data_IF_998270071494
#
_entry.id   IF_998270071494
#
_cell.length_a   1.000
_cell.length_b   1.000
_cell.length_c   1.000
_cell.angle_alpha   90.00
_cell.angle_beta   90.00
_cell.angle_gamma   90.00
#
_symmetry.space_group_name_H-M   'P 1'
#
loop_
_entity.id
_entity.type
_entity.pdbx_description
1 polymer ?
#
# COMPACT_ATOMS: atom_id res chain seq x y z
N UNK A 1 -33.85 11.97 -53.28
CA UNK A 1 -33.84 11.54 -51.54
C UNK A 1 -33.11 9.63 -51.42
N UNK A 2 -32.22 9.82 -52.16
CA UNK A 2 -31.43 8.61 -52.04
C UNK A 2 -29.97 8.20 -50.96
N UNK A 3 -29.50 10.03 -51.05
CA UNK A 3 -28.40 10.45 -50.22
C UNK A 3 -28.74 10.34 -48.86
N UNK A 4 -30.00 10.92 -48.36
CA UNK A 4 -29.98 10.97 -46.77
C UNK A 4 -30.06 9.62 -46.14
N UNK A 5 -30.70 8.58 -46.77
CA UNK A 5 -30.82 7.00 -46.02
C UNK A 5 -29.27 6.48 -45.87
N UNK A 6 -28.63 7.04 -47.02
CA UNK A 6 -26.99 6.54 -46.76
C UNK A 6 -26.25 7.31 -45.99
N UNK A 7 -26.89 8.60 -45.76
CA UNK A 7 -25.77 9.22 -44.87
C UNK A 7 -26.39 8.44 -43.05
N UNK A 8 -27.70 8.16 -42.96
CA UNK A 8 -28.25 7.50 -41.40
C UNK A 8 -27.73 6.19 -41.62
N UNK A 9 -27.40 5.70 -42.52
CA UNK A 9 -27.06 3.90 -42.53
C UNK A 9 -25.13 3.96 -42.24
N UNK A 10 -24.57 4.95 -42.83
CA UNK A 10 -23.09 5.45 -42.30
C UNK A 10 -22.90 5.90 -40.72
N UNK A 11 -23.92 6.81 -40.44
CA UNK A 11 -23.85 7.22 -39.20
C UNK A 11 -24.16 6.14 -38.13
N UNK A 12 -24.91 5.48 -38.30
CA UNK A 12 -25.10 3.98 -37.46
C UNK A 12 -23.82 3.66 -37.09
N UNK A 13 -23.61 3.16 -38.59
CA UNK A 13 -22.31 2.44 -38.21
C UNK A 13 -21.11 2.94 -37.45
N UNK A 14 -20.67 4.55 -37.65
CA UNK A 14 -19.88 5.15 -36.23
C UNK A 14 -20.25 4.96 -35.30
N UNK A 15 -21.47 5.73 -35.15
CA UNK A 15 -22.01 5.20 -33.46
C UNK A 15 -21.90 3.81 -32.84
N UNK A 16 -22.24 2.56 -33.36
CA UNK A 16 -21.83 1.32 -33.31
C UNK A 16 -20.54 1.00 -32.72
N UNK A 17 -19.28 1.83 -33.90
CA UNK A 17 -17.55 1.65 -33.44
C UNK A 17 -17.60 2.80 -32.42
N UNK A 18 -18.28 3.61 -31.71
CA UNK A 18 -17.49 4.72 -30.87
C UNK A 18 -18.14 3.93 -29.35
N UNK A 19 -19.23 3.11 -29.30
CA UNK A 19 -19.78 2.30 -28.35
C UNK A 19 -18.77 1.19 -27.98
N UNK A 20 -18.31 0.31 -28.97
CA UNK A 20 -17.03 -0.47 -28.63
C UNK A 20 -15.96 -0.12 -28.16
N UNK A 21 -15.40 1.02 -28.20
CA UNK A 21 -14.13 1.36 -27.91
C UNK A 21 -14.12 2.00 -26.44
N UNK A 22 -15.33 1.95 -25.29
CA UNK A 22 -15.52 1.94 -24.16
C UNK A 22 -15.24 0.87 -23.44
N UNK A 23 -14.30 0.14 -23.83
CA UNK A 23 -13.93 -0.71 -22.51
C UNK A 23 -13.46 -0.75 -20.98
N UNK A 24 -14.46 -1.94 -20.32
CA UNK A 24 -14.09 -1.74 -18.96
C UNK A 24 -12.57 -1.99 -18.90
N UNK A 25 -12.27 -1.22 -17.37
CA UNK A 25 -10.90 -1.66 -17.22
C UNK A 25 -11.33 -2.34 -15.38
N UNK A 26 -10.42 -3.49 -15.57
CA UNK A 26 -10.80 -3.94 -14.48
C UNK A 26 -10.04 -3.65 -13.19
N UNK A 27 -10.31 -3.63 -12.00
CA UNK A 27 -9.57 -3.24 -11.00
C UNK A 27 -8.53 -4.03 -10.49
N UNK A 28 -7.56 -3.31 -10.42
CA UNK A 28 -6.23 -3.68 -9.93
C UNK A 28 -6.22 -4.52 -8.84
N UNK A 29 -6.19 -5.71 -8.21
CA UNK A 29 -6.37 -6.21 -6.90
C UNK A 29 -5.36 -6.12 -6.14
N UNK A 30 -5.15 -5.46 -5.03
CA UNK A 30 -4.22 -5.02 -4.19
C UNK A 30 -3.69 -6.17 -3.46
N UNK A 31 -2.81 -6.79 -3.48
CA UNK A 31 -1.90 -7.89 -3.15
C UNK A 31 -1.37 -7.39 -1.71
N UNK A 32 -1.42 -8.32 -0.60
CA UNK A 32 -1.44 -7.98 0.55
C UNK A 32 -0.38 -9.13 1.26
N UNK A 33 1.02 -8.35 1.25
CA UNK A 33 2.20 -9.56 1.72
C UNK A 33 2.51 -9.26 3.47
N UNK A 34 2.35 -10.74 3.75
CA UNK A 34 2.68 -11.02 4.97
C UNK A 34 4.11 -10.97 5.36
N UNK A 35 4.73 -10.80 6.49
CA UNK A 35 6.27 -11.10 6.36
C UNK A 35 6.26 -11.47 7.91
N UNK A 36 6.98 -12.41 8.40
CA UNK A 36 7.23 -12.29 9.77
C UNK A 36 5.91 -13.71 10.48
N UNK A 37 6.36 -13.90 11.49
CA UNK A 37 5.12 -14.85 12.39
C UNK A 37 4.66 -14.68 13.44
N UNK A 38 3.83 -14.56 13.91
CA UNK A 38 2.72 -13.74 15.06
C UNK A 38 3.13 -15.39 15.82
N UNK A 39 3.15 -16.22 15.65
CA UNK A 39 3.41 -17.40 16.45
C UNK A 39 4.92 -17.65 17.06
N UNK A 40 5.34 -17.45 15.70
CA UNK A 40 7.39 -17.30 16.74
C UNK A 40 7.41 -16.53 17.33
N UNK A 41 6.77 -14.86 16.70
CA UNK A 41 6.91 -13.58 18.19
C UNK A 41 6.50 -14.28 19.24
N UNK A 42 5.49 -14.65 19.52
CA UNK A 42 4.87 -14.47 20.69
C UNK A 42 4.90 -15.93 21.93
N UNK A 43 5.36 -16.98 20.93
CA UNK A 43 5.59 -18.27 21.67
C UNK A 43 6.89 -18.57 21.55
N UNK A 44 7.82 -18.41 20.43
CA UNK A 44 8.91 -18.63 20.30
C UNK A 44 9.83 -17.67 20.73
N UNK A 45 9.47 -16.68 21.10
CA UNK A 45 10.61 -15.24 21.16
C UNK A 45 11.57 -14.81 20.29
N UNK A 46 11.09 -15.01 19.06
CA UNK A 46 11.57 -14.77 17.99
C UNK A 46 11.42 -13.05 17.41
N UNK A 47 12.27 -12.49 18.62
CA UNK A 47 11.56 -11.07 18.25
C UNK A 47 12.70 -10.31 17.32
N UNK A 48 13.79 -11.12 16.88
CA UNK A 48 14.74 -10.56 15.38
C UNK A 48 14.01 -9.99 14.35
N UNK A 49 13.76 -8.57 13.95
CA UNK A 49 13.59 -7.80 12.35
C UNK A 49 13.57 -8.85 11.27
N UNK A 50 12.53 -8.88 10.67
CA UNK A 50 12.30 -9.65 9.11
C UNK A 50 12.78 -8.89 8.18
N UNK A 51 12.67 -7.48 7.79
CA UNK A 51 12.40 -6.58 7.13
C UNK A 51 12.61 -5.29 7.43
N UNK A 52 13.77 -4.61 6.79
CA UNK A 52 13.81 -3.17 6.86
C UNK A 52 13.50 -1.95 6.09
N UNK A 53 12.78 -1.00 7.02
CA UNK A 53 11.82 -0.26 6.56
C UNK A 53 13.05 0.36 5.25
N UNK A 54 14.02 0.50 5.34
CA UNK A 54 14.62 0.99 3.87
C UNK A 54 14.20 0.21 2.64
N UNK A 55 13.93 -1.17 2.69
CA UNK A 55 13.95 -2.17 1.58
C UNK A 55 12.22 -1.88 1.40
N UNK A 56 11.62 -1.36 1.91
CA UNK A 56 9.91 -0.72 0.71
C UNK A 56 10.23 0.02 -0.17
N UNK A 57 9.23 -0.05 -0.72
CA UNK A 57 9.04 0.98 -2.15
C UNK A 57 8.82 1.94 -1.41
N UNK A 58 9.30 3.38 -1.99
CA UNK A 58 8.93 4.42 -1.03
C UNK A 58 7.52 5.05 -2.62
N UNK A 59 6.47 4.83 -1.85
CA UNK A 59 4.85 5.30 -2.82
C UNK A 59 3.89 5.77 -2.31
N UNK A 60 3.11 6.73 -2.72
CA UNK A 60 2.39 7.07 -1.97
C UNK A 60 1.19 5.66 -1.70
N UNK A 61 1.07 4.57 -2.11
CA UNK A 61 0.02 4.02 -2.24
C UNK A 61 0.23 2.47 -1.31
N UNK A 62 1.58 3.14 -0.30
CA UNK A 62 2.30 1.97 0.48
C UNK A 62 1.30 2.25 2.26
N UNK A 63 0.98 0.44 2.34
CA UNK A 63 -0.18 0.61 3.31
C UNK A 63 0.71 -0.63 4.20
N UNK A 64 1.26 -0.50 5.48
CA UNK A 64 1.45 -1.52 6.19
C UNK A 64 1.71 -1.28 7.90
N UNK A 65 1.82 -2.43 8.79
CA UNK A 65 1.60 -2.25 10.75
C UNK A 65 2.18 -3.53 10.61
N UNK A 66 3.22 -3.42 11.81
CA UNK A 66 3.58 -4.58 12.37
C UNK A 66 4.35 -3.55 13.86
N UNK A 67 5.10 -4.99 14.75
CA UNK A 67 6.27 -4.52 15.54
C UNK A 67 7.07 -3.99 15.13
N UNK A 68 7.85 -3.30 15.83
CA UNK A 68 9.01 -2.99 16.03
C UNK A 68 10.28 -4.06 16.44
N UNK A 69 11.00 -4.34 16.24
CA UNK A 69 12.11 -5.04 16.42
C UNK A 69 12.37 -5.03 18.36
N UNK A 70 12.82 -6.26 18.50
CA UNK A 70 12.28 -6.68 20.37
C UNK A 70 10.98 -6.18 20.80
N UNK A 71 10.09 -5.62 20.20
CA UNK A 71 8.64 -5.70 20.81
C UNK A 71 8.99 -4.46 21.13
N UNK A 72 9.48 -3.43 20.89
CA UNK A 72 10.21 -2.59 21.48
C UNK A 72 9.13 -1.01 21.35
N UNK A 73 7.71 -1.74 20.45
CA UNK A 73 6.94 -0.70 20.01
C UNK A 73 6.16 -0.76 18.77
N UNK A 74 5.09 -0.23 18.15
CA UNK A 74 4.32 -0.63 17.26
C UNK A 74 5.06 0.44 15.82
N UNK A 75 4.75 0.01 14.83
CA UNK A 75 5.01 1.00 13.16
C UNK A 75 3.79 0.52 12.58
N UNK A 76 3.05 1.75 12.17
CA UNK A 76 2.16 1.78 11.04
C UNK A 76 2.64 3.27 9.83
N UNK A 77 2.51 2.11 8.80
CA UNK A 77 2.76 2.70 7.06
C UNK A 77 1.31 3.34 6.78
N UNK A 78 0.63 4.60 6.83
CA UNK A 78 -0.02 5.57 6.02
C UNK A 78 0.22 5.89 4.89
N UNK A 79 0.04 5.51 3.35
CA UNK A 79 0.52 6.80 2.37
C UNK A 79 1.70 7.27 1.95
N UNK A 80 2.43 5.46 2.61
CA UNK A 80 4.11 6.19 2.68
C UNK A 80 5.21 7.24 3.55
N UNK A 81 4.17 6.94 5.18
CA UNK A 81 4.73 8.39 5.99
C UNK A 81 4.42 6.88 6.94
N UNK A 82 6.08 6.90 7.81
CA UNK A 82 6.10 6.14 8.96
C UNK A 82 5.21 6.86 10.51
N UNK A 83 4.63 6.17 11.28
CA UNK A 83 3.67 6.12 12.37
C UNK A 83 4.55 5.01 12.94
N UNK A 84 5.27 5.90 14.50
CA UNK A 84 5.95 4.53 15.02
C UNK A 84 5.08 4.99 17.01
N UNK A 85 4.75 4.01 17.76
CA UNK A 85 4.18 4.07 18.73
C UNK A 85 5.45 3.06 19.46
N UNK A 86 5.80 3.99 20.85
CA UNK A 86 7.08 3.53 21.46
C UNK A 86 6.52 4.11 23.30
N UNK A 87 7.00 2.86 23.71
CA UNK A 87 7.02 3.68 25.84
C UNK A 87 8.16 3.69 25.87
N UNK A 88 8.23 5.15 26.77
CA UNK A 88 9.60 5.72 27.35
C UNK A 88 8.78 6.08 28.60
N UNK A 89 9.86 5.99 29.31
CA UNK A 89 9.92 5.95 31.28
C UNK A 89 8.37 6.33 31.21
N UNK A 90 6.92 5.62 31.09
CA UNK A 90 5.60 5.26 31.48
C UNK A 90 4.85 6.51 30.68
N UNK A 91 5.31 7.16 29.78
CA UNK A 91 4.38 7.83 28.77
C UNK A 91 4.53 7.60 27.47
N UNK A 92 3.44 7.14 26.78
CA UNK A 92 3.33 6.82 25.65
C UNK A 92 3.80 7.91 24.29
N UNK A 93 4.24 7.90 23.61
CA UNK A 93 4.55 9.16 22.57
C UNK A 93 4.14 8.43 21.03
N UNK A 94 3.58 8.99 20.35
CA UNK A 94 2.93 8.77 19.03
C UNK A 94 4.50 9.63 18.23
N UNK A 95 4.99 9.07 17.62
CA UNK A 95 6.32 9.91 17.13
C UNK A 95 5.58 9.89 15.53
N UNK A 96 5.12 10.77 14.95
CA UNK A 96 4.96 10.81 13.24
C UNK A 96 6.41 11.00 13.01
N UNK A 97 7.16 10.31 12.42
CA UNK A 97 8.18 10.21 11.74
C UNK A 97 8.17 10.39 10.28
N UNK A 98 8.73 11.96 9.60
CA UNK A 98 8.83 12.15 8.79
C UNK A 98 10.33 11.99 8.55
N UNK A 99 10.75 10.95 7.99
CA UNK A 99 11.66 10.10 7.96
C UNK A 99 12.60 10.67 8.93
N UNK A 100 13.34 10.89 9.51
CA UNK A 100 14.78 11.22 10.27
C UNK A 100 15.88 10.58 9.47
N UNK A 101 16.75 12.09 8.90
CA UNK A 101 17.63 11.37 8.31
C UNK A 101 18.57 10.97 9.35
N UNK A 102 19.29 9.53 8.50
CA UNK A 102 20.09 8.60 9.00
C UNK A 102 20.85 8.47 10.73
N UNK A 103 19.44 7.73 11.49
CA UNK A 103 20.10 7.08 12.17
C UNK A 103 18.82 6.22 13.28
N UNK A 104 18.01 5.75 12.38
CA UNK A 104 16.88 4.77 13.18
C UNK A 104 17.08 3.51 12.11
N UNK A 105 17.35 2.28 12.60
CA UNK A 105 17.35 1.39 12.03
C UNK A 105 16.17 0.42 12.65
N UNK A 106 14.94 1.26 12.18
CA UNK A 106 13.58 0.56 12.48
C UNK A 106 13.48 -0.90 11.37
N UNK A 107 13.36 -1.55 11.94
CA UNK A 107 13.41 -2.92 10.85
C UNK A 107 11.97 -3.45 11.62
N UNK A 108 11.18 -4.50 11.30
CA UNK A 108 9.69 -4.51 11.04
C UNK A 108 10.01 -5.48 11.49
N UNK A 109 9.52 -6.72 12.36
CA UNK A 109 8.99 -8.06 12.45
C UNK A 109 7.66 -8.84 11.76
#
# INVERSE_FOLDING_TARGET
MKHDLRYKTQMKKYILIVIALMGCSAPENSSVNVTGNLRAIMLENKTEATINLNDLPRQSDLFAIGAIEGLSGEILIMDGKVFTSRVTKDTFQSITAMRPKQHCSCTLM
#
